data_IF_386212114863
#
_entry.id   IF_386212114863
#
_cell.length_a   1.000
_cell.length_b   1.000
_cell.length_c   1.000
_cell.angle_alpha   90.00
_cell.angle_beta   90.00
_cell.angle_gamma   90.00
#
_symmetry.space_group_name_H-M   'P 1'
#
loop_
_entity.id
_entity.type
_entity.pdbx_description
1 polymer ?
#
# COMPACT_ATOMS: atom_id res chain seq x y z
N UNK A 1 24.79 18.48 -1.27
CA UNK A 1 24.83 17.74 -0.47
C UNK A 1 23.60 16.59 -0.77
N UNK A 2 24.65 15.52 -0.37
CA UNK A 2 23.67 14.16 -0.96
C UNK A 2 22.31 13.94 -0.08
N UNK A 3 21.43 13.47 -0.17
CA UNK A 3 20.10 12.99 0.42
C UNK A 3 19.98 12.20 0.74
N UNK A 4 19.40 12.02 2.02
CA UNK A 4 19.71 10.96 3.17
C UNK A 4 18.36 9.97 2.31
N UNK A 5 18.79 9.03 2.72
CA UNK A 5 17.85 7.16 2.33
C UNK A 5 16.47 7.80 2.69
N UNK A 6 16.12 8.28 4.34
CA UNK A 6 14.77 8.57 4.41
C UNK A 6 14.25 9.86 3.84
N UNK A 7 14.87 10.84 3.64
CA UNK A 7 13.93 12.09 2.34
C UNK A 7 13.94 11.11 1.25
N UNK A 8 14.91 10.26 0.41
CA UNK A 8 13.88 9.93 -1.00
C UNK A 8 13.18 8.65 -0.55
N UNK A 9 12.74 8.22 0.40
CA UNK A 9 11.27 7.18 0.84
C UNK A 9 9.87 8.53 0.77
N UNK A 10 10.71 9.53 1.73
CA UNK A 10 9.25 10.42 1.99
C UNK A 10 9.16 10.85 0.27
N UNK A 11 10.36 11.04 -0.64
CA UNK A 11 9.85 11.85 -1.89
C UNK A 11 9.35 10.74 -2.75
N UNK A 12 9.57 9.40 -2.44
CA UNK A 12 9.06 8.40 -3.10
C UNK A 12 7.49 8.07 -2.98
N UNK A 13 7.24 8.37 -1.59
CA UNK A 13 5.84 7.75 -0.74
C UNK A 13 5.02 8.95 -1.29
N UNK A 14 5.22 10.19 -1.66
CA UNK A 14 4.79 11.04 -2.24
C UNK A 14 4.37 11.25 -3.46
N UNK A 15 5.13 10.83 -4.21
CA UNK A 15 5.20 10.63 -5.78
C UNK A 15 4.24 9.51 -6.02
N UNK A 16 4.13 8.40 -5.54
CA UNK A 16 3.58 7.48 -5.44
C UNK A 16 2.06 7.79 -5.20
N UNK A 17 1.68 8.87 -4.36
CA UNK A 17 0.26 9.20 -4.05
C UNK A 17 0.06 10.31 -5.26
N UNK A 18 0.88 11.28 -5.41
CA UNK A 18 0.22 12.31 -6.18
C UNK A 18 0.10 11.00 -7.58
N UNK A 19 0.87 10.60 -8.57
CA UNK A 19 0.99 10.05 -9.51
C UNK A 19 -0.05 8.58 -9.80
N UNK A 20 0.03 7.90 -8.90
CA UNK A 20 -0.26 6.80 -8.73
C UNK A 20 -1.69 6.17 -8.71
N UNK A 21 -1.74 6.42 -6.91
CA UNK A 21 -2.77 6.64 -6.14
C UNK A 21 -3.99 7.71 -5.76
N UNK A 22 -3.43 8.72 -5.58
CA UNK A 22 -4.65 10.05 -5.59
C UNK A 22 -5.57 10.17 -7.11
N UNK A 23 -4.78 10.04 -8.07
CA UNK A 23 -6.01 9.71 -9.43
C UNK A 23 -7.31 9.09 -8.95
N UNK A 24 -6.68 7.78 -7.91
CA UNK A 24 -7.83 6.13 -8.54
C UNK A 24 -8.74 6.92 -6.98
N UNK A 25 -8.32 7.75 -6.07
CA UNK A 25 -9.03 7.88 -5.24
C UNK A 25 -8.57 8.01 -3.42
N UNK A 26 -7.47 7.50 -3.22
CA UNK A 26 -6.75 7.57 -2.47
C UNK A 26 -6.30 8.53 -1.49
N UNK A 27 -6.55 8.90 -0.19
CA UNK A 27 -5.98 9.88 0.48
C UNK A 27 -4.84 8.84 0.95
N UNK A 28 -4.26 10.17 1.49
CA UNK A 28 -2.51 10.01 1.96
C UNK A 28 -2.12 10.12 3.96
N UNK A 29 -2.17 9.25 4.17
CA UNK A 29 -1.76 9.27 6.21
C UNK A 29 -0.91 8.84 6.15
N UNK A 30 0.52 9.34 5.83
CA UNK A 30 1.84 8.79 6.07
C UNK A 30 2.14 8.03 5.24
N UNK A 31 2.31 6.63 5.49
CA UNK A 31 2.39 5.71 4.84
C UNK A 31 1.79 4.89 4.16
N UNK A 32 0.42 5.36 4.74
CA UNK A 32 -0.81 4.57 4.43
C UNK A 32 -1.71 5.32 3.52
N UNK A 33 -2.57 4.83 2.62
CA UNK A 33 -3.42 5.59 1.36
C UNK A 33 -4.94 4.53 2.01
N UNK A 34 -5.38 5.11 2.01
CA UNK A 34 -6.86 4.93 2.32
C UNK A 34 -8.24 5.45 1.72
N UNK A 35 -9.29 4.55 0.95
CA UNK A 35 -10.69 5.02 0.67
C UNK A 35 -11.46 4.41 1.50
N UNK A 36 -12.60 5.00 1.87
CA UNK A 36 -13.55 4.85 2.37
C UNK A 36 -14.95 4.91 1.79
N UNK A 37 -15.64 3.99 1.84
CA UNK A 37 -16.64 3.79 1.03
C UNK A 37 -17.97 3.92 2.03
N UNK A 38 -19.12 4.94 1.40
CA UNK A 38 -20.42 4.52 2.27
C UNK A 38 -20.91 3.73 2.22
N UNK A 39 -21.02 2.44 1.63
CA UNK A 39 -21.40 1.01 2.01
C UNK A 39 -20.54 0.76 3.17
N UNK A 40 -19.59 0.74 3.74
CA UNK A 40 -18.95 0.49 4.87
C UNK A 40 -17.64 -0.41 4.28
N UNK A 41 -17.49 -0.74 2.95
CA UNK A 41 -16.26 -1.24 2.53
C UNK A 41 -14.80 -0.08 2.39
N UNK A 42 -14.09 -0.37 2.97
CA UNK A 42 -12.50 0.80 3.08
C UNK A 42 -11.35 -0.20 2.28
N UNK A 43 -10.66 0.26 1.59
CA UNK A 43 -9.49 -0.15 0.98
C UNK A 43 -8.27 0.66 1.66
N UNK A 44 -7.11 -0.26 1.87
CA UNK A 44 -5.98 0.33 2.67
C UNK A 44 -4.24 -0.53 1.86
N UNK A 45 -4.03 0.83 1.38
CA UNK A 45 -2.55 0.22 0.92
C UNK A 45 -1.33 0.88 1.89
N UNK A 46 -0.77 -0.32 2.29
CA UNK A 46 0.67 0.39 3.27
C UNK A 46 2.01 0.29 3.12
N UNK A 47 2.76 1.19 3.09
CA UNK A 47 3.83 0.84 3.00
C UNK A 47 4.90 0.50 3.84
N UNK A 48 5.24 -0.42 4.62
CA UNK A 48 5.32 -0.55 5.70
C UNK A 48 7.08 -0.95 5.78
N UNK A 49 7.78 0.12 6.52
CA UNK A 49 9.77 -0.03 6.35
C UNK A 49 10.12 -1.05 7.34
N UNK A 50 11.07 -1.84 7.68
CA UNK A 50 11.92 -2.85 8.21
C UNK A 50 12.11 -2.00 9.41
N UNK A 51 11.75 -3.09 10.63
CA UNK A 51 12.44 -2.52 11.77
C UNK A 51 14.31 -2.69 11.71
N UNK A 52 14.51 -3.26 10.70
CA UNK A 52 16.23 -3.22 10.60
C UNK A 52 16.71 -2.33 9.93
N UNK A 53 16.32 -1.22 9.23
CA UNK A 53 16.41 -0.22 8.63
C UNK A 53 17.79 0.17 9.39
N UNK A 54 18.35 0.97 8.59
CA UNK A 54 19.74 1.80 9.58
C UNK A 54 19.78 3.20 8.51
N UNK A 55 20.72 4.02 8.85
CA UNK A 55 20.73 5.30 7.94
C UNK A 55 21.29 5.04 6.35
N UNK A 56 22.18 3.50 5.92
CA UNK A 56 22.60 3.58 4.71
C UNK A 56 21.68 2.81 3.88
N UNK A 57 20.59 2.37 4.60
CA UNK A 57 19.43 1.56 3.68
C UNK A 57 18.01 1.51 4.18
N UNK A 58 16.74 1.98 3.44
CA UNK A 58 15.74 1.89 3.78
C UNK A 58 14.92 0.44 2.56
N UNK A 59 14.55 -0.33 3.65
CA UNK A 59 13.74 -1.66 2.99
C UNK A 59 12.20 -1.49 3.29
N UNK A 60 11.64 -1.80 2.47
CA UNK A 60 9.97 -1.71 2.97
C UNK A 60 9.24 -2.81 1.77
N UNK A 61 7.68 -3.30 2.23
CA UNK A 61 6.93 -4.01 1.31
C UNK A 61 5.49 -3.46 1.33
N UNK A 62 4.61 -3.57 0.95
CA UNK A 62 3.54 -3.10 0.31
C UNK A 62 2.34 -4.25 1.00
N UNK A 63 1.98 -3.69 1.64
CA UNK A 63 0.46 -4.20 2.46
C UNK A 63 -0.53 -3.58 1.68
N UNK A 64 -1.65 -4.37 1.76
CA UNK A 64 -3.20 -4.14 1.21
C UNK A 64 -3.83 -5.19 2.20
N UNK A 65 -4.79 -4.19 2.54
CA UNK A 65 -6.07 -4.55 3.48
C UNK A 65 -7.59 -4.10 2.56
N UNK A 66 -8.45 -4.93 2.81
CA UNK A 66 -9.88 -4.40 2.72
C UNK A 66 -10.54 -4.67 4.09
N UNK A 67 -11.21 -3.42 4.47
CA UNK A 67 -11.61 -3.32 5.86
C UNK A 67 -13.21 -3.10 5.87
N UNK A 68 -14.01 -3.77 6.47
CA UNK A 68 -15.30 -3.84 6.30
C UNK A 68 -16.07 -3.47 7.79
N UNK A 69 -16.87 -2.14 7.76
CA UNK A 69 -17.67 -1.73 9.09
C UNK A 69 -18.49 -2.43 9.36
N UNK A 70 -18.60 -3.25 10.35
CA UNK A 70 -19.74 -4.00 11.12
C UNK A 70 -21.13 -2.91 11.22
N UNK A 71 -22.01 -3.55 11.40
CA UNK A 71 -23.57 -3.09 11.67
C UNK A 71 -23.32 -2.76 12.72
N UNK A 72 -23.63 -1.59 13.14
CA UNK A 72 -24.07 -1.03 14.96
C UNK A 72 -23.22 -0.59 15.05
N UNK A 73 -20.93 -0.63 14.39
CA UNK A 73 -19.81 0.00 15.01
C UNK A 73 -19.57 1.18 14.46
N UNK A 74 -19.55 1.95 15.20
CA UNK A 74 -18.60 3.75 14.55
C UNK A 74 -17.64 3.60 13.28
N UNK A 75 -18.15 4.45 12.49
CA UNK A 75 -17.46 4.45 11.49
C UNK A 75 -15.84 4.65 11.87
N UNK A 76 -14.86 4.15 11.36
CA UNK A 76 -13.65 4.24 11.61
C UNK A 76 -12.63 4.69 10.52
N UNK A 77 -12.67 6.10 10.10
CA UNK A 77 -11.67 6.50 8.96
C UNK A 77 -10.85 6.27 8.74
N UNK A 78 -9.58 6.32 9.82
CA UNK A 78 -8.43 5.96 10.02
C UNK A 78 -8.26 4.62 10.44
N UNK A 79 -8.55 3.86 9.87
CA UNK A 79 -8.28 2.11 10.17
C UNK A 79 -7.41 1.73 9.79
N UNK A 80 -6.66 0.73 10.30
CA UNK A 80 -5.25 0.91 9.79
C UNK A 80 -5.07 -0.51 9.15
N UNK A 81 -4.14 -1.39 8.20
CA UNK A 81 -4.44 -2.69 7.73
C UNK A 81 -4.61 -3.79 8.45
N UNK A 82 -3.95 -3.75 9.99
CA UNK A 82 -4.29 -4.98 10.98
C UNK A 82 -6.03 -4.99 11.61
N UNK A 83 -6.16 -3.74 10.81
CA UNK A 83 -7.93 -3.94 10.97
C UNK A 83 -8.81 -4.93 10.28
N UNK A 84 -8.03 -4.58 9.11
CA UNK A 84 -8.91 -5.20 7.96
C UNK A 84 -9.30 -6.65 7.99
N UNK A 85 -10.16 -7.26 7.61
CA UNK A 85 -10.66 -8.63 7.19
C UNK A 85 -10.05 -9.73 6.12
N UNK A 86 -9.40 -8.78 5.23
CA UNK A 86 -8.63 -9.49 4.37
C UNK A 86 -7.16 -8.18 4.33
N UNK A 87 -6.33 -9.91 4.48
CA UNK A 87 -4.81 -8.77 4.05
C UNK A 87 -4.02 -9.87 3.32
N UNK A 88 -3.06 -8.90 2.78
CA UNK A 88 -2.03 -9.77 1.49
C UNK A 88 -1.36 -8.55 1.22
N UNK A 89 -0.04 -9.06 0.74
CA UNK A 89 0.97 -8.12 0.35
C UNK A 89 1.14 -8.41 -0.96
N UNK A 90 1.65 -6.66 -1.57
CA UNK A 90 1.79 -6.59 -2.95
C UNK A 90 2.75 -7.92 -3.72
N UNK A 91 3.77 -8.39 -3.46
CA UNK A 91 4.64 -9.28 -3.48
C UNK A 91 3.97 -10.71 -3.50
N UNK A 92 3.21 -10.78 -2.86
CA UNK A 92 2.37 -11.91 -3.01
C UNK A 92 1.37 -12.15 -4.28
N UNK A 93 0.75 -11.26 -4.63
CA UNK A 93 -0.05 -11.00 -5.36
C UNK A 93 0.74 -11.14 -6.94
N UNK A 94 1.98 -10.31 -6.94
CA UNK A 94 2.52 -10.18 -8.38
C UNK A 94 3.20 -11.19 -8.96
N UNK A 95 3.10 -11.71 -9.63
CA UNK A 95 3.79 -12.99 -10.48
C UNK A 95 5.44 -12.44 -11.05
N UNK A 96 6.11 -11.60 -10.84
CA UNK A 96 6.99 -10.74 -10.95
C UNK A 96 8.37 -10.57 -9.42
N UNK A 97 7.76 -11.35 -8.35
CA UNK A 97 8.18 -10.86 -7.29
C UNK A 97 8.15 -12.32 -6.50
N UNK A 98 8.79 -12.44 -5.24
CA UNK A 98 8.87 -13.81 -4.17
C UNK A 98 8.27 -13.10 -3.15
N UNK A 99 7.74 -14.25 -2.45
CA UNK A 99 6.66 -13.47 -1.24
C UNK A 99 6.81 -12.64 -0.25
N UNK A 100 8.70 -12.30 0.05
CA UNK A 100 9.37 -12.06 0.64
C UNK A 100 9.76 -10.74 0.37
N UNK A 101 9.51 -10.59 -0.75
CA UNK A 101 10.46 -9.61 -1.78
C UNK A 101 9.89 -8.01 -0.74
N UNK A 102 11.11 -7.33 -0.23
CA UNK A 102 11.21 -5.99 0.16
C UNK A 102 11.94 -5.39 -0.76
N UNK A 103 11.69 -3.93 -1.47
CA UNK A 103 12.43 -3.22 -1.66
C UNK A 103 13.36 -2.11 -1.37
N UNK A 104 14.47 -2.11 -1.20
CA UNK A 104 15.10 -1.26 -0.89
C UNK A 104 15.91 0.14 -1.53
N UNK A 105 15.88 0.85 -0.88
CA UNK A 105 16.67 2.14 -1.21
C UNK A 105 17.96 2.71 -0.54
N UNK A 106 18.85 2.61 -1.01
CA UNK A 106 20.12 3.06 -0.70
C UNK A 106 20.49 4.16 -1.31
N UNK A 107 21.88 4.40 -0.83
CA UNK A 107 22.85 5.90 -1.42
C UNK A 107 23.18 4.84 -2.84
N UNK A 108 22.66 6.19 -4.17
CA UNK A 108 22.87 6.17 -5.23
C UNK A 108 21.52 5.23 -5.76
N UNK A 109 20.66 4.98 -5.46
CA UNK A 109 19.55 4.15 -6.23
C UNK A 109 19.03 4.67 -6.89
N UNK A 110 19.15 4.08 -8.26
CA UNK A 110 18.17 4.87 -9.79
C UNK A 110 16.60 5.10 -9.12
N UNK A 111 16.55 5.96 -8.25
CA UNK A 111 15.38 6.19 -7.95
C UNK A 111 13.93 6.46 -8.94
N UNK A 112 13.98 6.58 -10.29
CA UNK A 112 13.82 6.36 -11.05
C UNK A 112 13.07 5.39 -11.92
N UNK A 113 13.79 4.51 -11.75
CA UNK A 113 13.76 3.00 -11.83
C UNK A 113 12.51 2.63 -10.84
N UNK A 114 12.69 2.91 -10.04
CA UNK A 114 12.08 2.20 -8.27
C UNK A 114 11.20 2.71 -8.52
N UNK A 115 10.57 3.68 -8.63
CA UNK A 115 9.37 4.49 -9.31
C UNK A 115 8.41 3.52 -9.85
N UNK A 116 9.28 3.46 -11.12
CA UNK A 116 8.76 2.76 -12.11
C UNK A 116 7.98 0.91 -12.40
N UNK A 117 8.99 0.47 -10.91
CA UNK A 117 8.93 -1.02 -10.60
C UNK A 117 7.56 -0.76 -9.76
N UNK A 118 7.32 -0.18 -8.73
CA UNK A 118 6.17 0.46 -7.33
C UNK A 118 4.96 0.97 -8.44
N UNK A 119 5.20 1.60 -9.52
CA UNK A 119 4.12 2.36 -10.64
C UNK A 119 3.68 0.72 -11.18
N UNK A 120 4.01 0.05 -11.51
CA UNK A 120 3.98 -1.55 -12.32
C UNK A 120 3.60 -1.97 -11.82
N UNK A 121 3.90 -2.26 -10.31
CA UNK A 121 3.04 -3.31 -9.20
C UNK A 121 1.83 -2.87 -8.86
N UNK A 122 1.55 -1.47 -8.48
CA UNK A 122 0.38 -0.76 -8.31
C UNK A 122 -0.52 -1.12 -9.06
N UNK A 123 0.00 -0.51 -10.41
CA UNK A 123 -1.03 -0.41 -11.27
C UNK A 123 -1.79 -2.11 -12.36
N UNK A 124 -0.52 -2.66 -12.45
CA UNK A 124 -0.90 -3.83 -12.98
C UNK A 124 -1.80 -5.02 -11.70
N UNK A 125 -1.36 -4.78 -10.96
CA UNK A 125 -1.50 -5.90 -10.12
C UNK A 125 -2.58 -5.79 -9.01
N UNK A 126 -2.08 -4.74 -8.27
CA UNK A 126 -2.52 -4.01 -6.71
C UNK A 126 -3.90 -3.29 -6.83
N UNK A 127 -3.95 -2.74 -7.58
CA UNK A 127 -5.12 -1.76 -8.01
C UNK A 127 -6.33 -2.87 -8.57
N UNK A 128 -5.76 -3.46 -9.71
CA UNK A 128 -6.82 -4.51 -10.20
C UNK A 128 -7.20 -5.39 -9.41
N UNK A 129 -6.71 -6.19 -8.45
CA UNK A 129 -7.14 -6.87 -7.18
C UNK A 129 -8.21 -6.13 -6.62
N UNK A 130 -7.59 -5.16 -6.15
CA UNK A 130 -8.96 -4.41 -5.12
C UNK A 130 -9.78 -3.84 -5.99
N UNK A 131 -9.68 -3.76 -7.09
CA UNK A 131 -11.11 -3.48 -7.86
C UNK A 131 -11.99 -5.03 -8.19
N UNK A 132 -11.84 -5.51 -7.52
CA UNK A 132 -12.90 -7.12 -7.59
C UNK A 132 -13.59 -6.45 -6.46
N UNK A 133 -13.37 -6.16 -5.43
CA UNK A 133 -14.38 -5.50 -4.41
C UNK A 133 -15.22 -4.24 -4.39
N UNK A 134 -16.39 -4.41 -4.17
CA UNK A 134 -17.42 -3.32 -4.27
C UNK A 134 -18.05 -3.04 -3.52
N UNK A 135 -18.09 -3.96 -2.28
CA UNK A 135 -18.97 -4.26 -1.37
C UNK A 135 -18.54 -5.40 -0.05
N UNK A 136 -19.05 -5.05 0.98
CA UNK A 136 -18.35 -5.80 2.02
C UNK A 136 -18.70 -7.22 2.03
N UNK A 137 -19.62 -7.79 0.73
CA UNK A 137 -19.96 -9.15 0.55
C UNK A 137 -19.27 -9.90 0.07
N UNK A 138 -18.73 -9.30 -1.06
CA UNK A 138 -17.12 -9.51 -1.63
C UNK A 138 -16.06 -9.99 -0.78
N UNK A 139 -15.93 -8.76 0.35
CA UNK A 139 -14.74 -9.34 1.20
C UNK A 139 -14.78 -10.46 2.41
N UNK A 140 -16.38 -10.59 2.45
CA UNK A 140 -16.97 -12.09 3.45
C UNK A 140 -16.71 -12.84 2.51
N UNK A 141 -17.53 -13.52 1.40
CA UNK A 141 -17.26 -14.35 0.18
C UNK A 141 -15.40 -14.84 0.15
N UNK A 142 -14.65 -13.66 -0.28
CA UNK A 142 -13.35 -14.00 0.00
C UNK A 142 -12.81 -14.83 1.66
N UNK A 143 -13.17 -14.43 2.56
CA UNK A 143 -12.70 -14.83 3.89
C UNK A 143 -12.95 -16.23 4.16
N UNK A 144 -13.69 -16.59 3.42
CA UNK A 144 -14.52 -17.98 3.60
C UNK A 144 -14.09 -19.20 3.34
#
# INVERSE_FOLDING_TARGET
MEETVEAMYKKLISRIHREVLKPTGFKKDGSNFRICYDNGLGKIINFQRSMFNCNAECKFCINMGLYTQQDGQEPNPRFKEYDCAVRERAAHISPKYGKDYWWCIFEGRDMEKLFSELQAILTEDVLPWMDRFESRQDVIRTGQ
#
